data_IF_163081577210
#
_entry.id   IF_163081577210
#
_cell.length_a   1.000
_cell.length_b   1.000
_cell.length_c   1.000
_cell.angle_alpha   90.00
_cell.angle_beta   90.00
_cell.angle_gamma   90.00
#
_symmetry.space_group_name_H-M   'P 1'
#
loop_
_entity.id
_entity.type
_entity.pdbx_description
1 polymer ?
#
# COMPACT_ATOMS: atom_id res chain seq x y z
N UNK A 1 -19.93 -26.51 26.12
CA UNK A 1 -18.32 -26.11 25.44
C UNK A 1 -18.18 -25.82 24.33
N UNK A 2 -18.40 -24.22 23.67
CA UNK A 2 -17.94 -24.00 22.86
C UNK A 2 -16.34 -22.94 22.97
N UNK A 3 -15.23 -23.38 21.95
CA UNK A 3 -14.51 -22.63 22.19
C UNK A 3 -14.08 -21.43 21.47
N UNK A 4 -14.65 -20.66 22.39
CA UNK A 4 -14.43 -19.06 22.24
C UNK A 4 -12.72 -19.03 21.59
N UNK A 5 -12.22 -19.41 20.31
CA UNK A 5 -11.61 -19.01 19.87
C UNK A 5 -11.69 -17.50 18.62
N UNK A 6 -12.85 -16.87 19.65
CA UNK A 6 -12.94 -15.37 19.26
C UNK A 6 -11.37 -14.40 18.98
N UNK A 7 -10.28 -15.02 17.60
CA UNK A 7 -9.73 -13.79 17.52
C UNK A 7 -10.20 -12.31 17.67
N UNK A 8 -9.87 -12.11 18.85
CA UNK A 8 -10.63 -10.36 19.32
C UNK A 8 -9.68 -9.62 17.90
N UNK A 9 -10.33 -9.61 16.51
CA UNK A 9 -10.20 -8.20 15.74
C UNK A 9 -9.55 -6.98 16.05
N UNK A 10 -8.38 -6.81 16.94
CA UNK A 10 -7.74 -5.72 17.29
C UNK A 10 -7.48 -5.07 16.34
N UNK A 11 -8.84 -3.57 16.70
CA UNK A 11 -8.52 -2.31 15.55
C UNK A 11 -6.78 -2.38 15.29
N UNK A 12 -6.43 -2.20 14.15
CA UNK A 12 -5.38 -1.77 13.58
C UNK A 12 -5.20 -0.30 13.42
N UNK A 13 -4.45 0.16 13.97
CA UNK A 13 -4.30 1.50 14.66
C UNK A 13 -2.78 1.95 13.11
N UNK A 14 -3.90 2.42 12.22
CA UNK A 14 -2.78 3.33 10.81
C UNK A 14 -2.74 4.54 11.46
N UNK A 15 -1.45 4.81 11.86
CA UNK A 15 -1.44 6.62 11.39
C UNK A 15 -0.29 6.69 10.16
N UNK A 16 -0.59 8.01 9.85
CA UNK A 16 0.55 8.70 8.49
C UNK A 16 0.71 10.04 9.04
N UNK A 17 2.52 9.90 8.63
CA UNK A 17 3.45 11.16 8.54
C UNK A 17 4.15 11.45 7.35
N UNK A 18 4.29 12.72 7.05
CA UNK A 18 5.02 13.15 5.87
C UNK A 18 6.13 13.18 5.72
N UNK A 19 6.75 13.03 6.92
CA UNK A 19 8.42 12.89 7.09
C UNK A 19 9.08 11.82 7.64
N UNK A 20 8.17 10.75 7.93
CA UNK A 20 8.48 9.48 8.62
C UNK A 20 7.87 8.10 8.24
N UNK A 21 6.65 8.19 7.41
CA UNK A 21 6.05 7.16 7.08
C UNK A 21 4.95 6.75 7.48
N UNK A 22 4.60 5.54 7.85
CA UNK A 22 3.32 4.54 8.59
C UNK A 22 3.62 4.54 9.71
N UNK A 23 2.51 4.57 10.58
CA UNK A 23 2.73 3.56 12.09
C UNK A 23 1.57 2.60 11.45
N UNK A 24 2.19 1.49 11.57
CA UNK A 24 0.94 0.20 11.65
C UNK A 24 1.03 -0.69 13.19
N UNK A 25 -0.25 -1.34 12.98
CA UNK A 25 0.08 -2.13 14.66
C UNK A 25 0.23 -3.36 14.18
N UNK A 26 0.86 -4.39 14.29
CA UNK A 26 1.45 -5.20 14.29
C UNK A 26 1.72 -6.19 15.43
N UNK A 27 0.66 -7.42 15.08
CA UNK A 27 0.22 -8.10 16.56
C UNK A 27 0.24 -7.49 17.66
N UNK A 28 -0.45 -6.31 17.38
CA UNK A 28 -0.46 -5.34 18.64
C UNK A 28 0.50 -4.33 19.20
N UNK A 29 1.23 -4.45 18.26
CA UNK A 29 2.35 -3.18 18.76
C UNK A 29 2.51 -2.26 17.50
N UNK A 30 2.94 -1.16 17.88
CA UNK A 30 3.08 -0.04 16.54
C UNK A 30 4.31 -0.28 15.94
N UNK A 31 4.59 -0.60 14.69
CA UNK A 31 5.39 -0.83 13.86
C UNK A 31 5.84 0.38 12.90
N UNK A 32 6.62 1.05 12.94
CA UNK A 32 6.92 2.50 11.75
C UNK A 32 7.85 1.79 10.61
N UNK A 33 7.14 2.01 9.83
CA UNK A 33 7.26 1.57 8.26
C UNK A 33 7.78 3.10 7.59
N UNK A 34 8.80 3.00 7.29
CA UNK A 34 9.01 4.51 6.05
C UNK A 34 8.33 4.23 4.62
N UNK A 35 7.67 5.55 4.07
CA UNK A 35 7.58 5.41 2.78
C UNK A 35 8.19 4.74 1.68
N UNK A 36 9.88 4.69 2.09
CA UNK A 36 10.49 3.33 1.35
C UNK A 36 10.56 2.25 1.41
N UNK A 37 9.14 1.93 2.28
CA UNK A 37 9.27 0.34 2.76
C UNK A 37 7.48 -0.06 1.88
N UNK A 38 7.10 0.75 1.10
CA UNK A 38 5.60 0.74 -0.22
C UNK A 38 6.01 0.35 -1.08
N UNK A 39 6.11 -0.74 -1.78
CA UNK A 39 5.94 -1.73 -3.17
C UNK A 39 5.00 -0.94 -3.82
N UNK A 40 3.78 -0.91 -3.75
CA UNK A 40 2.74 -1.15 -3.98
C UNK A 40 1.07 -0.42 -3.93
N UNK A 41 0.80 0.69 -4.66
CA UNK A 41 -0.63 1.41 -3.94
C UNK A 41 -1.86 1.16 -5.33
N UNK A 42 -2.42 0.63 -4.77
CA UNK A 42 -3.86 0.37 -5.28
C UNK A 42 -5.71 0.93 -4.98
N UNK A 43 -6.05 1.32 -5.49
CA UNK A 43 -7.47 1.62 -5.27
C UNK A 43 -8.69 0.90 -5.63
N UNK A 44 -9.49 0.29 -5.28
CA UNK A 44 -11.01 -0.65 -5.44
C UNK A 44 -11.99 0.33 -4.74
N UNK A 45 -12.93 -0.99 -4.61
CA UNK A 45 -14.58 -0.60 -3.54
C UNK A 45 -14.41 -1.88 -3.57
N UNK A 46 -15.18 -1.85 -1.64
CA UNK A 46 -15.34 -2.83 -0.97
C UNK A 46 -16.62 -2.27 -0.51
N UNK A 47 -17.81 -3.41 -0.34
CA UNK A 47 -19.11 -3.38 -0.43
C UNK A 47 -18.97 -3.31 1.48
N UNK A 48 -19.56 -2.29 1.98
CA UNK A 48 -19.96 -2.00 3.56
C UNK A 48 -21.51 -2.96 4.00
N UNK A 49 -21.08 -3.09 5.80
CA UNK A 49 -22.35 -4.14 5.95
C UNK A 49 -23.70 -3.09 5.82
N UNK A 50 -23.39 -1.85 5.20
CA UNK A 50 -25.11 -0.97 5.20
C UNK A 50 -25.25 -1.19 3.56
N UNK A 51 -24.31 -2.01 2.72
CA UNK A 51 -24.27 -2.34 1.46
C UNK A 51 -24.38 -0.87 0.87
N UNK A 52 -23.35 -0.07 1.30
CA UNK A 52 -22.52 0.93 0.44
C UNK A 52 -21.12 0.75 -0.11
N UNK A 53 -21.32 0.89 -1.20
CA UNK A 53 -19.74 1.18 -1.86
C UNK A 53 -18.89 1.99 -1.00
N UNK A 54 -18.15 1.85 -1.17
CA UNK A 54 -17.03 2.82 -0.26
C UNK A 54 -15.75 2.13 -0.86
N UNK A 55 -14.71 3.94 -1.31
CA UNK A 55 -13.37 3.42 -2.18
C UNK A 55 -12.77 2.55 -0.71
N UNK A 56 -11.69 2.12 -1.66
CA UNK A 56 -10.63 1.32 -0.24
C UNK A 56 -8.88 1.52 -1.28
N UNK A 57 -7.89 2.09 -0.59
CA UNK A 57 -6.66 1.52 -0.76
C UNK A 57 -5.87 0.43 -0.15
N UNK A 58 -5.37 -0.11 -0.98
CA UNK A 58 -4.41 -0.72 -0.93
C UNK A 58 -3.05 -0.77 -0.53
N UNK A 59 -2.65 -0.92 0.18
CA UNK A 59 -0.81 -0.20 0.07
C UNK A 59 -0.25 -1.79 0.85
N UNK A 60 1.03 -2.15 -0.23
CA UNK A 60 1.78 -3.35 -0.37
C UNK A 60 3.35 -2.96 0.31
N UNK A 61 3.07 -3.47 1.44
CA UNK A 61 4.50 -2.81 2.15
C UNK A 61 5.36 -4.00 2.55
N UNK A 62 6.70 -3.73 2.76
CA UNK A 62 7.57 -5.02 2.93
C UNK A 62 8.44 -4.87 4.34
N UNK A 63 8.32 -4.97 5.34
CA UNK A 63 8.53 -5.09 6.68
C UNK A 63 9.70 -6.44 7.27
N UNK A 64 11.34 -6.32 7.33
CA UNK A 64 11.74 -7.32 7.54
C UNK A 64 11.74 -8.72 6.42
N UNK A 65 11.32 -8.24 5.30
CA UNK A 65 11.48 -9.70 4.09
C UNK A 65 10.16 -10.01 4.68
N UNK A 66 8.85 -9.43 4.79
CA UNK A 66 7.62 -10.23 5.34
C UNK A 66 7.01 -9.68 4.36
N UNK A 67 5.83 -9.42 3.19
CA UNK A 67 5.02 -8.35 2.87
C UNK A 67 3.66 -8.27 3.58
N UNK A 68 3.26 -7.11 3.77
CA UNK A 68 2.43 -6.75 4.63
C UNK A 68 1.01 -6.41 3.36
N UNK A 69 0.05 -5.92 3.67
CA UNK A 69 -1.18 -5.52 3.20
C UNK A 69 -1.92 -4.81 3.82
N UNK A 70 -1.47 -3.06 3.80
CA UNK A 70 -2.24 -2.30 4.54
C UNK A 70 -3.78 -1.69 3.88
N UNK A 71 -4.84 -2.29 4.73
CA UNK A 71 -6.16 -1.73 3.93
C UNK A 71 -6.57 -0.29 4.47
N UNK A 72 -7.27 0.85 3.48
CA UNK A 72 -7.74 1.97 4.14
C UNK A 72 -9.03 2.45 3.24
N UNK A 73 -10.04 2.22 4.09
CA UNK A 73 -11.34 2.11 3.65
C UNK A 73 -11.43 3.69 3.80
N UNK A 74 -12.83 4.87 3.04
CA UNK A 74 -13.53 5.99 3.25
C UNK A 74 -13.89 6.18 4.51
N UNK A 75 -14.30 5.01 5.21
CA UNK A 75 -15.16 4.65 6.41
C UNK A 75 -13.69 5.55 7.46
N UNK A 76 -12.26 5.15 7.22
CA UNK A 76 -11.55 5.03 8.04
C UNK A 76 -11.43 6.61 8.61
N UNK A 77 -10.90 7.03 9.48
CA UNK A 77 -10.38 8.57 10.21
C UNK A 77 -9.41 8.84 9.78
N UNK A 78 -8.07 8.00 9.00
CA UNK A 78 -7.08 8.50 8.14
C UNK A 78 -7.18 8.43 7.26
N UNK A 79 -8.51 7.91 6.53
CA UNK A 79 -8.68 8.24 4.60
C UNK A 79 -8.44 9.91 4.31
N UNK A 80 -8.94 10.83 4.58
CA UNK A 80 -8.62 12.32 4.04
C UNK A 80 -7.21 12.31 4.50
N UNK A 81 -6.56 12.48 5.55
CA UNK A 81 -5.12 12.57 5.48
C UNK A 81 -4.13 11.58 4.78
N UNK A 82 -4.54 10.42 4.65
CA UNK A 82 -3.64 9.02 3.76
C UNK A 82 -4.10 9.63 2.35
N UNK A 83 -5.11 10.05 1.57
CA UNK A 83 -5.21 10.31 0.21
C UNK A 83 -4.57 11.90 0.35
N UNK A 84 -4.38 12.49 0.88
CA UNK A 84 -4.13 13.99 0.75
C UNK A 84 -2.33 13.76 0.75
N UNK A 85 -1.40 12.85 1.06
CA UNK A 85 -0.40 12.82 1.56
C UNK A 85 0.00 11.96 0.61
N UNK A 86 -0.66 11.26 -0.10
CA UNK A 86 -0.36 10.14 -1.48
C UNK A 86 0.27 11.30 -2.64
N UNK A 87 0.02 11.84 -3.10
CA UNK A 87 0.71 12.89 -4.06
C UNK A 87 1.99 13.45 -3.80
N UNK A 88 1.86 13.86 -2.42
CA UNK A 88 3.35 14.40 -1.98
C UNK A 88 4.59 13.35 -1.94
N UNK A 89 3.94 11.76 -1.43
CA UNK A 89 5.00 11.16 -1.05
C UNK A 89 5.53 10.17 -2.47
N UNK A 90 4.90 10.36 -3.38
CA UNK A 90 4.67 9.12 -4.53
C UNK A 90 4.03 9.91 -5.76
N UNK A 91 4.66 11.34 -6.10
CA UNK A 91 4.48 12.47 -7.40
C UNK A 91 3.46 11.72 -8.66
N UNK A 92 4.03 10.65 -8.96
CA UNK A 92 3.09 9.98 -9.92
C UNK A 92 1.63 9.44 -9.09
N UNK A 93 1.33 9.19 -8.06
CA UNK A 93 0.35 8.87 -7.66
C UNK A 93 -0.85 10.18 -7.81
N UNK A 94 -1.66 9.80 -9.00
CA UNK A 94 -2.72 11.27 -8.83
C UNK A 94 -3.66 11.45 -8.14
N UNK A 95 -4.15 12.48 -7.62
CA UNK A 95 -5.41 12.87 -6.91
C UNK A 95 -6.73 12.36 -6.71
N UNK A 96 -7.30 11.76 -5.62
CA UNK A 96 -8.45 10.92 -5.69
C UNK A 96 -9.86 11.48 -6.43
N UNK A 97 -9.53 12.72 -6.86
CA UNK A 97 -10.61 13.14 -7.58
C UNK A 97 -10.58 12.59 -9.08
N UNK A 98 -9.53 12.21 -9.40
CA UNK A 98 -8.71 11.52 -10.85
C UNK A 98 -9.25 10.13 -10.63
N UNK A 99 -8.87 9.74 -9.65
CA UNK A 99 -8.33 7.59 -9.52
C UNK A 99 -10.23 7.36 -8.76
N UNK A 100 -10.57 8.06 -8.07
CA UNK A 100 -11.47 7.69 -7.21
C UNK A 100 -13.02 7.11 -7.83
N UNK A 101 -13.46 7.73 -9.22
CA UNK A 101 -14.36 7.67 -9.74
C UNK A 101 -14.45 6.50 -10.89
N UNK A 102 -13.53 6.36 -11.25
CA UNK A 102 -12.61 5.01 -12.13
C UNK A 102 -12.84 3.92 -10.91
N UNK A 103 -11.95 3.64 -9.77
CA UNK A 103 -11.92 2.83 -8.82
C UNK A 103 -13.50 2.68 -8.18
N UNK A 104 -14.62 3.21 -8.66
CA UNK A 104 -15.52 3.15 -7.90
C UNK A 104 -16.45 2.33 -9.14
N UNK A 105 -16.13 2.23 -10.33
CA UNK A 105 -16.88 1.83 -11.53
C UNK A 105 -16.29 0.57 -11.99
N UNK A 106 -15.02 0.33 -11.69
CA UNK A 106 -14.20 -0.81 -12.40
C UNK A 106 -14.25 -1.95 -11.31
N UNK A 107 -14.66 -2.94 -11.55
CA UNK A 107 -14.54 -4.56 -10.92
C UNK A 107 -12.99 -5.06 -10.28
N UNK A 108 -12.22 -4.40 -11.11
CA UNK A 108 -10.81 -4.60 -10.59
C UNK A 108 -9.93 -4.15 -10.24
N UNK A 109 -9.04 -3.93 -8.80
CA UNK A 109 -8.42 -3.08 -8.42
C UNK A 109 -7.69 -2.09 -9.53
N UNK A 110 -7.39 -0.70 -9.27
CA UNK A 110 -6.76 0.01 -10.16
C UNK A 110 -5.55 0.21 -9.73
N UNK A 111 -4.30 -0.10 -10.15
CA UNK A 111 -2.93 0.29 -9.61
C UNK A 111 -2.44 1.80 -9.68
N UNK A 112 -2.27 2.37 -8.86
CA UNK A 112 -1.82 4.12 -8.85
C UNK A 112 -0.35 4.21 -8.53
N UNK A 113 0.29 3.36 -8.01
CA UNK A 113 1.71 3.23 -7.66
C UNK A 113 2.35 1.53 -8.06
N UNK A 114 3.45 1.12 -8.91
CA UNK A 114 4.32 0.10 -8.41
C UNK A 114 5.59 0.85 -8.65
N UNK A 115 6.27 0.23 -7.52
CA UNK A 115 7.76 0.60 -7.53
C UNK A 115 8.07 -0.36 -8.40
N UNK A 116 9.31 -0.15 -9.50
CA UNK A 116 9.84 -0.38 -10.50
C UNK A 116 11.12 -1.31 -9.50
N UNK A 117 11.03 -2.38 -9.37
CA UNK A 117 12.24 -2.99 -8.58
C UNK A 117 13.64 -3.65 -9.53
N UNK A 118 13.09 -3.15 -10.80
CA UNK A 118 13.80 -3.82 -11.78
C UNK A 118 15.41 -3.01 -12.20
N UNK A 119 16.08 -2.45 -11.27
CA UNK A 119 16.63 -2.04 -11.08
C UNK A 119 18.14 -2.81 -10.70
N UNK A 120 18.17 -4.02 -10.00
CA UNK A 120 19.41 -5.28 -9.40
C UNK A 120 19.09 -6.57 -10.01
N UNK A 121 19.19 -6.46 -11.39
CA UNK A 121 19.68 -7.55 -12.19
C UNK A 121 20.16 -7.27 -13.93
N UNK A 122 20.74 -6.09 -13.78
CA UNK A 122 21.74 -6.07 -14.95
C UNK A 122 23.13 -6.23 -14.79
N UNK A 123 23.74 -7.52 -14.48
CA UNK A 123 24.56 -8.23 -14.05
C UNK A 123 25.81 -7.75 -15.24
N UNK A 124 26.88 -7.44 -14.49
CA UNK A 124 27.87 -7.07 -15.81
C UNK A 124 28.40 -8.43 -16.65
N UNK A 125 28.08 -7.53 -18.46
CA UNK A 125 29.06 -8.43 -18.90
C UNK A 125 30.74 -8.23 -18.72
N UNK A 126 31.08 -8.21 -17.95
CA UNK A 126 32.50 -8.62 -17.29
C UNK A 126 33.11 -10.41 -18.23
N UNK A 127 33.23 -10.09 -19.21
CA UNK A 127 33.69 -10.71 -20.26
C UNK A 127 34.87 -10.50 -21.41
N UNK A 128 36.04 -10.71 -20.69
CA UNK A 128 37.38 -9.78 -22.00
C UNK A 128 37.20 -10.64 -22.82
N UNK A 129 38.09 -10.28 -24.11
CA UNK A 129 38.23 -10.57 -25.13
C UNK A 129 38.54 -9.72 -26.65
N UNK A 130 39.84 -9.26 -26.21
CA UNK A 130 40.54 -9.03 -27.36
C UNK A 130 40.96 -10.07 -28.18
N UNK A 131 40.07 -9.58 -29.61
CA UNK A 131 40.90 -10.32 -30.89
C UNK A 131 40.98 -8.79 -32.12
N UNK A 132 42.49 -8.82 -32.06
CA UNK A 132 43.23 -8.37 -33.48
C UNK A 132 42.62 -9.26 -34.79
N UNK A 133 42.20 -7.76 -35.97
CA UNK A 133 42.76 -8.54 -37.59
C UNK A 133 42.61 -7.01 -38.20
#
# INVERSE_FOLDING_TARGET
MLNENSHSLRPVTLKVAAVHGMVLDVDGKPCEVPWAAVHGISAGRVLMANDVWHLALAADIEIISDVRLAIVTEADRIWAPFTQILPKIFPQVPRVTVWGPQALTTPAPLSLYDRDDRASDGGEPFGAGRRLQ
#
